data_IF_568787157293
#
_entry.id   IF_568787157293
#
_cell.length_a   1.000
_cell.length_b   1.000
_cell.length_c   1.000
_cell.angle_alpha   90.00
_cell.angle_beta   90.00
_cell.angle_gamma   90.00
#
_symmetry.space_group_name_H-M   'P 1'
#
loop_
_entity.id
_entity.type
_entity.pdbx_description
1 polymer ?
#
# COMPACT_ATOMS: atom_id res chain seq x y z
N UNK A 1 54.92 26.08 17.38
CA UNK A 1 55.08 27.65 17.92
C UNK A 1 54.54 28.42 16.65
N UNK A 2 53.15 28.55 16.17
CA UNK A 2 52.73 30.13 15.59
C UNK A 2 51.20 29.84 15.32
N UNK A 3 50.46 30.81 16.73
CA UNK A 3 49.26 30.68 16.92
C UNK A 3 49.07 32.36 15.58
N UNK A 4 48.09 31.90 14.77
CA UNK A 4 47.30 33.16 14.47
C UNK A 4 45.68 32.49 14.46
N UNK A 5 45.35 34.07 15.64
CA UNK A 5 44.03 34.08 15.60
C UNK A 5 43.62 35.86 14.14
N UNK A 6 42.63 35.70 14.04
CA UNK A 6 41.76 36.85 14.00
C UNK A 6 40.39 36.31 13.44
N UNK A 7 39.44 37.04 14.16
CA UNK A 7 38.44 37.98 14.35
C UNK A 7 37.93 38.52 12.93
N UNK A 8 36.35 38.06 12.88
CA UNK A 8 35.46 39.03 13.16
C UNK A 8 35.23 39.64 12.46
N UNK A 9 33.30 39.61 11.78
CA UNK A 9 32.90 40.84 11.76
C UNK A 9 31.58 40.73 11.65
N UNK A 10 30.31 41.10 12.64
CA UNK A 10 29.07 40.96 12.69
C UNK A 10 28.30 41.77 11.15
N UNK A 11 27.71 41.78 10.86
CA UNK A 11 26.66 42.58 10.20
C UNK A 11 25.28 42.17 10.21
N UNK A 12 24.78 43.22 10.86
CA UNK A 12 23.41 43.62 11.11
C UNK A 12 22.54 44.13 10.27
N UNK A 13 21.54 44.13 9.67
CA UNK A 13 20.79 45.06 8.92
C UNK A 13 19.64 44.15 8.68
N UNK A 14 18.70 44.63 9.32
CA UNK A 14 17.29 45.70 9.15
C UNK A 14 16.35 45.67 8.59
N UNK A 15 15.13 45.62 9.01
CA UNK A 15 13.66 45.72 9.07
C UNK A 15 13.51 46.01 7.97
N UNK A 16 12.33 45.88 6.91
CA UNK A 16 11.54 47.04 6.35
C UNK A 16 10.19 46.30 6.29
N UNK A 17 9.01 47.22 7.47
CA UNK A 17 7.68 47.14 6.94
C UNK A 17 7.24 47.60 6.04
N UNK A 18 6.08 47.42 5.31
CA UNK A 18 5.69 48.15 4.78
C UNK A 18 4.25 47.32 4.43
N UNK A 19 2.86 48.31 5.62
CA UNK A 19 1.71 47.63 6.09
C UNK A 19 1.29 49.29 4.64
N UNK A 20 0.18 48.99 4.22
CA UNK A 20 -0.99 50.15 3.64
C UNK A 20 -2.08 48.92 3.44
N UNK A 21 -2.98 49.58 3.79
CA UNK A 21 -4.11 49.86 4.51
C UNK A 21 -5.15 50.15 2.87
N UNK A 22 -6.40 49.36 3.31
CA UNK A 22 -7.91 49.81 2.82
C UNK A 22 -8.55 50.13 1.81
N UNK A 23 -10.23 49.80 2.07
CA UNK A 23 -11.23 50.38 1.23
C UNK A 23 -11.35 49.11 0.14
N UNK A 24 -12.62 48.66 0.00
CA UNK A 24 -14.37 49.47 0.85
C UNK A 24 -15.11 49.49 -0.50
N UNK A 25 -16.19 48.31 -0.82
CA UNK A 25 -17.63 48.49 -1.02
C UNK A 25 -18.60 47.61 -1.00
N UNK A 26 -19.57 47.79 0.11
CA UNK A 26 -20.72 47.00 0.34
C UNK A 26 -21.32 47.01 -0.86
N UNK A 27 -22.52 46.23 -0.78
CA UNK A 27 -23.65 46.07 -1.78
C UNK A 27 -24.23 45.02 -2.00
N UNK A 28 -24.87 44.67 -0.53
CA UNK A 28 -26.09 44.55 -0.50
C UNK A 28 -27.34 43.84 -1.16
N UNK A 29 -27.89 43.20 -1.16
CA UNK A 29 -28.95 42.30 -0.91
C UNK A 29 -30.04 41.73 -2.22
N UNK A 30 -30.53 40.88 -2.29
CA UNK A 30 -32.32 40.45 -1.76
C UNK A 30 -31.64 39.16 -1.55
N UNK A 31 -32.58 38.96 0.01
CA UNK A 31 -33.80 37.91 0.37
C UNK A 31 -34.76 37.02 -0.62
N UNK A 32 -35.09 36.01 -0.58
CA UNK A 32 -36.50 35.57 -0.62
C UNK A 32 -36.56 34.30 -0.04
N UNK A 33 -37.01 33.96 1.38
CA UNK A 33 -37.64 33.25 1.99
C UNK A 33 -39.00 32.38 1.11
N UNK A 34 -38.70 31.31 0.85
CA UNK A 34 -40.25 30.71 0.81
C UNK A 34 -40.78 28.99 1.43
N UNK A 35 -41.22 29.29 2.52
CA UNK A 35 -41.42 28.52 3.78
C UNK A 35 -42.65 27.81 3.12
N UNK A 36 -42.21 25.99 3.53
CA UNK A 36 -43.25 25.57 3.91
C UNK A 36 -42.98 24.04 4.33
N UNK A 37 -43.44 23.43 5.47
CA UNK A 37 -43.21 21.99 5.87
C UNK A 37 -45.08 22.05 6.58
N UNK A 38 -45.87 21.01 7.12
CA UNK A 38 -45.39 19.58 7.06
C UNK A 38 -47.12 19.07 6.81
N UNK A 39 -46.62 17.56 6.45
CA UNK A 39 -47.80 16.64 6.99
C UNK A 39 -47.18 15.27 7.20
N UNK A 40 -47.04 14.77 8.37
CA UNK A 40 -47.78 14.15 8.93
C UNK A 40 -48.85 13.13 8.89
N UNK A 41 -49.05 11.70 9.15
CA UNK A 41 -49.41 10.64 10.05
C UNK A 41 -49.99 9.49 8.49
N UNK A 42 -49.66 8.35 9.08
CA UNK A 42 -50.16 7.43 10.00
C UNK A 42 -49.33 6.11 10.09
N UNK A 43 -50.01 5.58 11.75
CA UNK A 43 -49.78 4.44 12.02
C UNK A 43 -50.92 3.51 11.98
N UNK A 44 -50.63 2.12 11.74
CA UNK A 44 -51.48 1.09 12.12
C UNK A 44 -50.86 -0.37 11.82
N UNK A 45 -49.99 -0.34 13.19
CA UNK A 45 -50.60 -1.11 14.06
C UNK A 45 -51.22 -2.66 13.98
N UNK A 46 -50.54 -3.61 14.46
CA UNK A 46 -50.97 -4.87 14.97
C UNK A 46 -51.66 -6.13 14.23
N UNK A 47 -51.20 -7.36 14.29
CA UNK A 47 -50.91 -8.39 15.90
C UNK A 47 -50.51 -9.64 15.49
N UNK A 48 -49.90 -9.94 16.43
CA UNK A 48 -50.01 -11.33 17.11
C UNK A 48 -50.17 -13.00 16.11
N UNK A 49 -49.18 -13.67 16.42
CA UNK A 49 -48.95 -14.68 17.64
C UNK A 49 -49.63 -15.88 16.79
N UNK A 50 -48.43 -17.23 16.74
CA UNK A 50 -48.70 -18.01 18.24
C UNK A 50 -47.69 -19.52 17.32
N UNK A 51 -47.34 -20.34 18.69
CA UNK A 51 -47.01 -21.36 18.41
C UNK A 51 -46.53 -22.44 17.69
N UNK A 52 -45.67 -23.40 18.04
CA UNK A 52 -45.54 -24.11 18.94
C UNK A 52 -44.17 -25.18 18.26
N UNK A 53 -43.09 -25.73 19.10
CA UNK A 53 -42.77 -26.78 19.62
C UNK A 53 -43.05 -28.12 18.26
N UNK A 54 -42.08 -28.68 17.79
CA UNK A 54 -41.70 -30.09 18.29
C UNK A 54 -39.95 -30.52 18.54
N UNK A 55 -39.12 -31.10 19.14
CA UNK A 55 -38.03 -31.25 19.45
C UNK A 55 -38.19 -32.96 18.47
N UNK A 56 -36.58 -33.22 18.40
CA UNK A 56 -36.17 -34.31 17.84
C UNK A 56 -34.82 -34.53 17.62
N UNK A 57 -34.13 -35.20 18.93
CA UNK A 57 -32.89 -35.29 18.63
C UNK A 57 -32.02 -36.12 17.88
N UNK A 58 -31.30 -36.21 17.18
CA UNK A 58 -30.11 -37.34 17.16
C UNK A 58 -28.70 -37.17 16.31
N UNK A 59 -27.78 -36.93 17.38
CA UNK A 59 -26.42 -37.10 16.95
C UNK A 59 -25.89 -37.85 15.95
N UNK A 60 -25.11 -36.94 15.63
CA UNK A 60 -23.38 -37.95 15.05
C UNK A 60 -22.58 -36.92 14.90
N UNK A 61 -21.48 -36.58 15.70
CA UNK A 61 -20.28 -36.60 15.51
C UNK A 61 -19.37 -36.65 14.17
N UNK A 62 -18.88 -35.53 13.88
CA UNK A 62 -17.37 -35.71 12.96
C UNK A 62 -17.05 -34.44 12.64
N UNK A 63 -15.66 -34.86 13.18
CA UNK A 63 -14.51 -33.40 13.25
C UNK A 63 -14.67 -32.85 11.53
N UNK A 64 -14.73 -31.69 11.41
CA UNK A 64 -14.19 -31.00 10.44
C UNK A 64 -12.63 -30.40 10.91
N UNK A 65 -11.83 -31.02 9.95
CA UNK A 65 -10.60 -30.56 10.34
C UNK A 65 -10.48 -29.12 9.35
N UNK A 66 -10.09 -27.88 10.61
CA UNK A 66 -9.95 -26.57 9.68
C UNK A 66 -8.76 -26.78 9.23
N UNK A 67 -8.51 -26.97 7.50
CA UNK A 67 -7.40 -26.45 6.56
C UNK A 67 -6.98 -25.30 6.97
N UNK A 68 -6.82 -24.38 7.65
CA UNK A 68 -5.70 -23.55 7.66
C UNK A 68 -4.94 -23.61 6.24
N UNK A 69 -5.53 -23.32 4.57
CA UNK A 69 -4.35 -23.00 3.87
C UNK A 69 -3.30 -22.19 4.23
N UNK A 70 -2.26 -22.46 5.23
CA UNK A 70 -0.76 -22.00 4.76
C UNK A 70 -0.38 -21.70 3.56
N UNK A 71 -0.45 -20.31 2.98
CA UNK A 71 0.21 -19.82 2.03
C UNK A 71 1.68 -20.96 1.56
N UNK A 72 1.47 -21.50 0.98
CA UNK A 72 2.80 -22.61 0.37
C UNK A 72 3.25 -21.26 0.08
N UNK A 73 5.00 -20.95 0.43
CA UNK A 73 5.95 -20.87 0.29
C UNK A 73 6.70 -21.18 -1.02
N UNK A 74 6.35 -20.99 -2.40
CA UNK A 74 7.06 -21.65 -3.35
C UNK A 74 8.38 -22.05 -2.84
N UNK A 75 8.70 -22.96 -2.77
CA UNK A 75 10.28 -23.40 -2.15
C UNK A 75 11.46 -22.86 -3.69
N UNK A 76 12.54 -22.47 -3.37
CA UNK A 76 12.94 -22.02 -4.66
C UNK A 76 13.55 -22.98 -5.90
N UNK A 77 12.13 -22.23 -7.05
CA UNK A 77 12.30 -22.75 -8.30
C UNK A 77 13.72 -22.74 -8.95
N UNK A 78 13.99 -23.89 -9.70
CA UNK A 78 15.45 -24.41 -10.48
C UNK A 78 15.66 -22.68 -11.90
N UNK A 79 16.59 -22.20 -10.80
CA UNK A 79 17.49 -21.17 -11.37
C UNK A 79 17.11 -20.18 -12.14
N UNK A 80 16.21 -19.26 -11.75
CA UNK A 80 16.38 -17.84 -12.24
C UNK A 80 17.13 -16.96 -11.39
N UNK A 81 18.01 -15.87 -11.72
CA UNK A 81 18.43 -15.37 -10.50
C UNK A 81 17.60 -13.57 -10.75
N UNK A 82 16.01 -14.39 -10.75
CA UNK A 82 15.02 -12.93 -10.29
C UNK A 82 14.17 -13.23 -9.25
N UNK A 83 14.00 -12.57 -8.52
CA UNK A 83 12.74 -12.70 -6.85
C UNK A 83 11.87 -11.67 -7.52
N UNK A 84 11.11 -11.94 -7.15
CA UNK A 84 9.57 -10.93 -6.64
C UNK A 84 9.50 -10.67 -5.22
N UNK A 85 9.72 -9.57 -4.50
CA UNK A 85 9.30 -9.26 -3.05
C UNK A 85 8.16 -8.39 -3.22
N UNK A 86 7.21 -8.46 -2.10
CA UNK A 86 6.10 -7.87 -2.47
C UNK A 86 5.65 -7.81 -0.70
N UNK A 87 4.94 -6.34 -0.87
CA UNK A 87 3.60 -6.16 0.41
C UNK A 87 2.34 -6.65 -0.11
N UNK A 88 1.34 -7.07 0.13
CA UNK A 88 -0.07 -7.00 -0.08
C UNK A 88 -0.78 -7.10 1.06
N UNK A 89 -1.85 -6.93 0.54
CA UNK A 89 -3.35 -6.17 1.42
C UNK A 89 -4.54 -7.30 1.20
N UNK A 90 -5.14 -7.84 1.55
CA UNK A 90 -6.69 -8.70 1.64
C UNK A 90 -7.54 -7.21 2.24
N UNK A 91 -9.14 -7.73 2.44
CA UNK A 91 -9.63 -6.97 3.05
C UNK A 91 -10.27 -6.15 2.30
N UNK A 92 -10.48 -4.94 3.26
CA UNK A 92 -11.64 -3.80 2.42
C UNK A 92 -10.60 -3.13 1.27
N UNK A 93 -10.97 -2.73 -0.05
CA UNK A 93 -9.90 -1.69 -0.92
C UNK A 93 -10.97 -0.57 -1.25
N UNK A 94 -9.97 0.47 -1.52
CA UNK A 94 -10.81 1.12 -2.51
C UNK A 94 -11.49 1.15 -4.00
N UNK A 95 -12.27 1.62 -3.87
CA UNK A 95 -12.77 1.25 -5.18
C UNK A 95 -12.67 0.00 -5.78
N UNK A 96 -12.75 -1.35 -5.21
CA UNK A 96 -13.19 -2.48 -5.38
C UNK A 96 -14.06 -3.42 -4.25
N UNK A 97 -14.03 -2.72 -2.92
CA UNK A 97 -14.49 -3.62 -1.69
C UNK A 97 -13.97 -4.76 -1.22
N UNK A 98 -14.42 -5.13 -0.78
CA UNK A 98 -13.86 -6.51 0.09
C UNK A 98 -12.97 -7.17 -1.05
N UNK A 99 -12.11 -7.99 -0.79
CA UNK A 99 -11.00 -8.86 -1.76
C UNK A 99 -10.29 -9.56 -0.38
N UNK A 100 -10.09 -10.85 -1.32
CA UNK A 100 -9.81 -12.27 -1.00
C UNK A 100 -8.04 -12.19 -0.87
N UNK A 101 -7.93 -11.53 -2.69
CA UNK A 101 -6.23 -11.67 -2.67
C UNK A 101 -6.00 -10.57 -3.08
N UNK A 102 -4.47 -10.03 -2.59
CA UNK A 102 -4.35 -8.49 -2.34
C UNK A 102 -3.96 -8.19 -3.74
N UNK A 103 -4.08 -6.87 -4.08
CA UNK A 103 -3.99 -6.31 -5.60
C UNK A 103 -2.58 -6.31 -6.08
N UNK A 104 -1.12 -5.63 -4.79
CA UNK A 104 -0.27 -6.25 -5.37
C UNK A 104 -0.15 -7.77 -5.32
N UNK A 105 -0.52 -8.62 -5.28
CA UNK A 105 0.31 -10.03 -4.86
C UNK A 105 -0.55 -10.60 -6.25
N UNK A 106 -1.71 -9.84 -6.70
CA UNK A 106 -1.97 -10.43 -8.25
C UNK A 106 -0.77 -9.92 -9.25
N UNK A 107 -0.30 -8.73 -9.33
CA UNK A 107 0.59 -8.25 -9.94
C UNK A 107 1.98 -9.37 -10.13
N UNK A 108 2.65 -9.08 -8.58
CA UNK A 108 3.58 -10.06 -8.06
C UNK A 108 3.53 -11.77 -8.75
N UNK A 109 2.69 -12.20 -8.84
CA UNK A 109 2.21 -13.49 -9.29
C UNK A 109 2.53 -13.55 -10.86
N UNK A 110 1.57 -12.51 -12.04
CA UNK A 110 1.62 -12.00 -13.28
C UNK A 110 3.38 -12.14 -13.68
N UNK A 111 3.93 -11.29 -13.17
CA UNK A 111 5.82 -10.94 -13.02
C UNK A 111 6.25 -12.46 -12.83
N UNK A 112 6.02 -13.36 -11.62
CA UNK A 112 6.45 -14.57 -11.35
C UNK A 112 6.51 -15.45 -12.53
N UNK A 113 4.70 -15.80 -13.17
CA UNK A 113 4.57 -16.20 -13.79
C UNK A 113 4.77 -16.15 -15.39
N UNK A 114 5.11 -15.04 -15.57
CA UNK A 114 6.23 -14.45 -16.73
C UNK A 114 7.53 -15.19 -16.86
N UNK A 115 8.31 -14.83 -15.74
CA UNK A 115 9.67 -14.49 -15.30
C UNK A 115 10.42 -15.85 -14.66
N UNK A 116 9.51 -16.64 -14.44
CA UNK A 116 9.52 -17.86 -13.34
C UNK A 116 10.25 -17.45 -12.20
N UNK A 117 10.34 -16.29 -11.91
CA UNK A 117 11.11 -15.49 -10.75
C UNK A 117 10.62 -16.30 -9.32
N UNK A 118 11.04 -16.33 -8.03
CA UNK A 118 10.96 -16.99 -7.44
C UNK A 118 10.28 -16.06 -6.60
N UNK A 119 9.45 -15.97 -5.64
CA UNK A 119 8.39 -14.64 -4.88
C UNK A 119 8.68 -14.73 -3.21
N UNK A 120 8.70 -13.94 -2.45
CA UNK A 120 8.67 -13.58 -0.95
C UNK A 120 7.46 -12.46 -0.98
N UNK A 121 6.52 -12.96 0.03
CA UNK A 121 5.49 -12.02 0.36
C UNK A 121 6.07 -11.14 1.69
N UNK A 122 6.01 -10.08 1.78
CA UNK A 122 6.50 -9.63 2.91
C UNK A 122 4.78 -9.30 4.09
N UNK A 123 5.35 -9.94 5.15
CA UNK A 123 3.82 -9.98 5.59
C UNK A 123 4.48 -9.44 7.59
N UNK A 124 3.64 -8.92 7.98
CA UNK A 124 4.14 -8.15 9.41
C UNK A 124 4.11 -9.22 10.17
N UNK A 125 5.18 -9.42 11.09
CA UNK A 125 5.08 -10.44 12.15
C UNK A 125 4.37 -10.50 13.47
N UNK A 126 3.84 -8.81 13.47
CA UNK A 126 2.57 -9.46 14.32
C UNK A 126 1.16 -8.37 13.25
N UNK A 127 0.29 -9.20 12.81
CA UNK A 127 -0.57 -8.80 11.73
C UNK A 127 -1.64 -7.65 13.00
N UNK A 128 -1.59 -6.34 12.61
CA UNK A 128 -1.77 -5.62 13.35
C UNK A 128 -2.94 -4.52 12.05
N UNK A 129 -2.82 -4.65 11.02
CA UNK A 129 -3.40 -3.86 9.71
C UNK A 129 -4.93 -3.72 9.74
N UNK A 130 -5.41 -3.09 10.58
CA UNK A 130 -7.28 -3.37 10.18
C UNK A 130 -7.65 -3.83 8.54
N UNK A 131 -8.59 -4.70 8.82
CA UNK A 131 -9.62 -5.23 7.60
C UNK A 131 -10.40 -3.83 7.03
N UNK A 132 -10.63 -2.70 7.66
CA UNK A 132 -11.47 -2.13 6.70
C UNK A 132 -10.18 -0.95 6.42
N UNK A 133 -11.21 0.04 5.30
CA UNK A 133 -10.12 0.70 4.35
C UNK A 133 -9.75 1.73 5.43
N UNK A 134 -11.16 2.50 5.82
CA UNK A 134 -10.36 3.50 6.70
C UNK A 134 -9.82 3.28 7.76
N UNK A 135 -9.37 2.54 8.10
CA UNK A 135 -9.01 1.99 9.78
C UNK A 135 -7.43 1.81 9.74
N UNK A 136 -7.25 1.39 8.19
CA UNK A 136 -6.06 1.13 7.25
C UNK A 136 -5.36 1.85 7.07
N UNK A 137 -6.18 3.00 6.66
CA UNK A 137 -5.71 4.60 6.03
C UNK A 137 -5.08 5.52 7.51
N UNK A 138 -5.40 5.19 8.41
CA UNK A 138 -5.57 5.89 9.47
C UNK A 138 -4.09 5.22 10.43
N UNK A 139 -3.72 3.96 10.37
CA UNK A 139 -2.78 3.10 10.73
C UNK A 139 -1.48 3.41 9.79
N UNK A 140 -1.81 3.24 8.22
CA UNK A 140 -1.23 3.74 7.47
C UNK A 140 -0.20 5.28 7.73
N UNK A 141 -1.22 6.22 7.65
CA UNK A 141 -1.18 7.90 7.94
C UNK A 141 -0.02 7.74 9.49
N UNK A 142 -0.33 7.29 10.42
CA UNK A 142 0.24 7.40 11.48
C UNK A 142 1.67 6.89 11.18
N UNK A 143 1.62 5.53 11.08
CA UNK A 143 3.06 4.92 10.67
C UNK A 143 4.30 5.84 9.83
N UNK A 144 3.48 6.26 8.82
CA UNK A 144 4.44 7.41 8.08
C UNK A 144 4.55 8.96 8.86
N UNK A 145 3.59 8.89 9.86
CA UNK A 145 4.00 10.98 10.50
C UNK A 145 5.09 10.14 11.73
N UNK A 146 5.16 8.64 12.22
CA UNK A 146 6.13 8.66 13.09
C UNK A 146 7.43 8.25 12.33
N UNK A 147 7.42 7.98 11.61
CA UNK A 147 8.65 7.37 10.39
C UNK A 147 9.02 5.85 11.03
N UNK A 148 8.09 4.96 11.67
CA UNK A 148 7.97 3.59 12.30
C UNK A 148 8.59 2.94 10.69
N UNK A 149 9.01 2.14 11.71
CA UNK A 149 9.64 0.60 11.21
C UNK A 149 8.87 -0.82 11.65
N UNK A 150 7.66 -1.09 11.07
CA UNK A 150 7.02 -2.27 11.25
C UNK A 150 8.01 -3.50 10.83
N UNK A 151 8.22 -4.44 11.94
CA UNK A 151 8.71 -5.95 11.59
C UNK A 151 7.73 -6.91 10.60
N UNK A 152 8.54 -7.52 9.97
CA UNK A 152 8.28 -8.38 9.27
C UNK A 152 8.55 -9.56 9.70
N UNK A 153 7.86 -10.59 9.15
CA UNK A 153 7.85 -12.60 9.68
C UNK A 153 8.53 -13.07 8.27
N UNK A 154 8.95 -14.38 8.48
CA UNK A 154 9.13 -15.37 7.42
C UNK A 154 10.73 -15.18 7.32
N UNK A 155 11.51 -15.85 6.77
CA UNK A 155 12.87 -16.65 6.44
C UNK A 155 13.17 -15.76 4.51
N UNK A 156 13.45 -14.64 4.57
CA UNK A 156 13.93 -14.13 3.18
C UNK A 156 14.71 -15.23 2.30
N UNK A 157 14.70 -15.54 1.37
CA UNK A 157 15.20 -16.79 0.91
C UNK A 157 16.95 -15.27 0.30
N UNK A 158 18.02 -16.31 0.58
CA UNK A 158 19.79 -15.90 0.26
C UNK A 158 19.32 -15.03 -0.89
N UNK A 159 19.54 -13.75 -0.81
CA UNK A 159 19.09 -12.71 -1.89
C UNK A 159 20.86 -12.81 -2.52
N UNK A 160 21.69 -13.50 -1.97
CA UNK A 160 23.24 -13.48 -3.25
C UNK A 160 22.82 -14.35 -3.90
N UNK A 161 21.72 -14.89 -4.68
CA UNK A 161 21.49 -15.87 -5.63
C UNK A 161 20.70 -14.86 -6.70
N UNK A 162 20.10 -13.98 -6.59
CA UNK A 162 19.50 -13.10 -7.26
C UNK A 162 20.28 -11.92 -7.54
N UNK A 163 20.33 -11.64 -9.18
CA UNK A 163 21.07 -10.14 -9.85
C UNK A 163 20.11 -9.28 -9.80
N UNK A 164 18.26 -9.67 -10.41
CA UNK A 164 17.22 -8.78 -10.22
C UNK A 164 16.07 -9.15 -9.22
N UNK A 165 15.92 -7.77 -8.51
CA UNK A 165 14.16 -8.20 -7.60
C UNK A 165 13.65 -6.79 -7.49
N UNK A 166 12.48 -7.89 -8.37
CA UNK A 166 11.07 -6.40 -8.40
C UNK A 166 10.85 -6.65 -6.93
N UNK A 167 10.18 -5.34 -6.77
CA UNK A 167 9.60 -5.14 -5.30
C UNK A 167 8.18 -4.28 -5.70
N UNK A 168 7.37 -4.58 -5.23
CA UNK A 168 5.88 -4.41 -5.07
C UNK A 168 5.60 -3.88 -3.50
N UNK A 169 4.56 -2.90 -3.66
CA UNK A 169 3.62 -2.45 -2.34
C UNK A 169 2.39 -1.77 -3.24
N UNK A 170 0.95 -1.74 -2.23
CA UNK A 170 0.24 -0.90 -2.61
C UNK A 170 0.78 0.86 -2.06
N UNK A 171 0.28 1.61 -2.98
CA UNK A 171 0.92 3.20 -2.54
C UNK A 171 -0.22 3.57 -1.31
N UNK A 172 0.63 3.68 -0.37
CA UNK A 172 0.09 4.50 0.66
C UNK A 172 0.56 5.69 1.42
N UNK A 173 -0.31 6.74 1.11
CA UNK A 173 -0.03 8.00 1.60
C UNK A 173 0.71 8.42 0.74
N UNK A 174 0.83 8.31 -1.01
CA UNK A 174 1.86 8.88 -2.07
C UNK A 174 3.62 8.09 -1.50
N UNK A 175 3.48 7.02 -0.48
CA UNK A 175 4.96 6.79 -0.33
C UNK A 175 4.79 4.82 -0.26
N UNK A 176 5.56 4.15 0.04
CA UNK A 176 6.05 2.62 0.42
C UNK A 176 5.06 2.66 1.86
N UNK A 177 4.35 1.83 1.77
CA UNK A 177 4.35 1.31 3.38
C UNK A 177 5.19 1.28 4.07
N UNK A 178 5.41 1.74 5.61
CA UNK A 178 6.50 1.66 6.09
C UNK A 178 7.03 0.67 6.50
N UNK A 179 6.59 -0.97 6.28
CA UNK A 179 7.07 -2.20 6.30
C UNK A 179 8.50 -2.29 5.62
N UNK A 180 8.06 -1.84 3.84
CA UNK A 180 9.02 -1.55 2.98
C UNK A 180 10.42 -1.00 3.22
N UNK A 181 10.19 0.00 4.42
CA UNK A 181 11.34 0.97 4.64
C UNK A 181 12.08 -0.37 5.47
N UNK A 182 11.56 -1.29 6.36
CA UNK A 182 12.09 -2.06 7.43
C UNK A 182 12.87 -2.77 6.13
N UNK A 183 12.45 -3.48 5.39
CA UNK A 183 13.29 -4.53 4.24
C UNK A 183 14.31 -4.12 3.77
N UNK A 184 13.85 -2.58 3.24
CA UNK A 184 15.42 -2.03 2.67
C UNK A 184 16.00 -1.91 3.03
N UNK A 185 16.10 -1.34 4.87
CA UNK A 185 17.00 -1.04 5.60
C UNK A 185 17.70 -2.23 6.17
N UNK A 186 16.94 -3.03 6.41
CA UNK A 186 17.36 -4.81 7.17
C UNK A 186 18.40 -5.30 5.79
N UNK A 187 18.27 -5.21 4.81
CA UNK A 187 18.93 -5.97 3.53
C UNK A 187 19.84 -4.43 2.31
N UNK A 188 20.20 -3.45 3.04
CA UNK A 188 20.82 -2.88 1.76
C UNK A 188 21.82 -3.17 1.63
N UNK A 189 22.55 -4.34 2.27
CA UNK A 189 24.11 -4.25 1.70
C UNK A 189 23.77 -5.62 0.68
N UNK A 190 22.79 -6.46 1.17
CA UNK A 190 22.34 -7.93 0.27
C UNK A 190 21.67 -7.14 -0.96
N UNK A 191 21.01 -6.25 -0.98
CA UNK A 191 20.33 -5.47 -2.62
C UNK A 191 21.58 -4.94 -3.05
N UNK A 192 22.82 -3.95 -2.35
CA UNK A 192 23.63 -3.33 -3.32
C UNK A 192 24.69 -4.10 -4.63
N UNK A 193 24.51 -3.58 -5.73
CA UNK A 193 24.76 -3.95 -6.64
C UNK A 193 24.10 -4.53 -7.65
N UNK A 194 22.96 -4.62 -7.00
CA UNK A 194 21.44 -5.24 -7.63
C UNK A 194 20.88 -4.75 -8.63
N UNK A 195 19.78 -5.13 -9.49
CA UNK A 195 19.00 -4.67 -10.36
C UNK A 195 17.55 -4.65 -9.50
N UNK A 196 17.09 -3.34 -8.97
CA UNK A 196 15.56 -3.07 -8.32
C UNK A 196 14.82 -2.66 -9.48
N UNK A 197 13.52 -3.26 -9.68
CA UNK A 197 12.89 -3.01 -10.60
C UNK A 197 11.21 -2.76 -9.61
N UNK A 198 10.86 -1.48 -9.34
CA UNK A 198 9.76 -0.80 -8.21
C UNK A 198 8.50 -1.65 -9.24
N UNK A 199 7.38 -1.94 -8.58
CA UNK A 199 6.05 -1.82 -9.19
C UNK A 199 5.08 -1.46 -7.87
N UNK A 200 4.07 -0.77 -8.74
CA UNK A 200 3.12 -0.31 -7.08
C UNK A 200 1.67 -0.99 -7.41
N UNK A 201 0.73 -1.09 -6.78
CA UNK A 201 -0.79 -0.77 -7.03
C UNK A 201 -1.22 0.17 -6.20
N UNK A 202 -2.66 0.85 -6.85
CA UNK A 202 -2.82 2.24 -6.78
C UNK A 202 -4.51 2.52 -6.80
N UNK A 203 -4.54 3.68 -6.30
CA UNK A 203 -5.88 4.34 -6.27
C UNK A 203 -6.37 5.71 -7.07
N UNK A 204 -5.03 5.88 -8.10
CA UNK A 204 -5.05 6.62 -8.93
C UNK A 204 -3.82 7.40 -8.72
N UNK A 205 -2.57 7.31 -7.89
CA UNK A 205 -1.62 7.73 -7.86
C UNK A 205 -0.41 7.27 -8.29
N UNK A 206 -0.79 6.64 -9.11
CA UNK A 206 0.12 5.72 -10.24
C UNK A 206 1.66 5.05 -9.50
N UNK A 207 2.79 5.59 -9.56
CA UNK A 207 4.09 4.59 -9.18
C UNK A 207 4.36 5.43 -7.81
N UNK A 208 4.37 6.75 -7.41
CA UNK A 208 4.41 7.64 -6.84
C UNK A 208 5.49 7.86 -6.33
N UNK A 209 6.58 8.16 -7.16
CA UNK A 209 7.87 8.28 -7.24
C UNK A 209 8.44 7.18 -6.25
N UNK A 210 8.16 5.76 -6.66
CA UNK A 210 8.39 4.32 -5.80
C UNK A 210 10.28 4.30 -5.86
N UNK A 211 10.21 4.46 -7.63
CA UNK A 211 11.69 4.41 -8.21
C UNK A 211 12.61 5.19 -7.44
N UNK A 212 12.24 6.57 -7.60
CA UNK A 212 13.05 7.67 -6.79
C UNK A 212 13.29 7.64 -5.33
N UNK A 213 12.40 7.07 -3.97
CA UNK A 213 12.43 6.95 -3.22
C UNK A 213 13.25 5.56 -2.78
N UNK A 214 13.03 3.87 -3.54
CA UNK A 214 13.75 3.05 -3.80
C UNK A 214 15.41 3.46 -3.94
N UNK A 215 15.48 4.34 -5.07
CA UNK A 215 16.75 4.53 -4.93
C UNK A 215 17.63 5.62 -3.75
N UNK A 216 16.53 6.13 -3.41
CA UNK A 216 17.64 6.89 -1.81
C UNK A 216 17.35 5.58 -0.88
N UNK A 217 16.36 4.88 -0.64
CA UNK A 217 17.11 3.74 0.70
C UNK A 217 17.95 2.58 0.19
N UNK A 218 18.17 2.34 -1.53
CA UNK A 218 18.86 1.83 -1.62
C UNK A 218 20.42 2.19 -2.47
N UNK A 219 20.87 3.26 -2.02
CA UNK A 219 21.56 3.98 -3.14
C UNK A 219 23.35 3.23 -3.52
N UNK A 220 23.18 2.13 -3.30
CA UNK A 220 24.24 1.22 -3.93
C UNK A 220 24.16 0.45 -5.13
N UNK A 221 22.52 0.18 -5.21
CA UNK A 221 21.73 -0.49 -6.35
C UNK A 221 21.19 -0.03 -7.66
N UNK A 222 21.26 -0.22 -8.97
CA UNK A 222 20.52 0.10 -9.78
C UNK A 222 19.08 -0.12 -9.86
N UNK A 223 18.35 1.02 -10.02
CA UNK A 223 16.62 1.34 -9.84
C UNK A 223 16.29 1.44 -11.22
N UNK A 224 15.54 0.08 -11.90
CA UNK A 224 14.99 0.34 -13.24
C UNK A 224 13.62 1.03 -13.52
N UNK A 225 13.01 0.80 -14.58
CA UNK A 225 11.85 1.49 -15.00
C UNK A 225 10.64 0.48 -14.32
N UNK A 226 9.80 0.86 -13.26
CA UNK A 226 8.79 0.83 -12.56
C UNK A 226 7.68 0.76 -13.48
N UNK A 227 6.41 -0.31 -12.72
CA UNK A 227 5.14 -0.18 -13.00
C UNK A 227 4.50 0.05 -12.20
N UNK A 228 3.19 1.00 -12.82
CA UNK A 228 1.76 1.39 -11.59
C UNK A 228 0.78 0.24 -12.55
N UNK A 229 0.16 -0.40 -11.59
CA UNK A 229 -1.31 -1.14 -11.97
C UNK A 229 -2.64 -0.27 -10.71
N UNK A 230 -3.25 0.13 -11.60
CA UNK A 230 -4.66 0.33 -10.64
C UNK A 230 -5.55 -1.29 -9.79
N UNK A 231 -5.31 -0.50 -8.53
CA UNK A 231 -6.29 -1.41 -7.76
C UNK A 231 -7.46 -2.66 -8.38
N UNK A 232 -8.33 -1.05 -8.91
CA UNK A 232 -9.65 -1.77 -9.86
C UNK A 232 -9.04 -2.50 -10.92
N UNK A 233 -8.24 -2.47 -11.92
CA UNK A 233 -8.05 -2.81 -12.95
C UNK A 233 -7.49 -4.48 -12.14
N UNK A 234 -6.25 -4.24 -11.07
CA UNK A 234 -6.07 -5.86 -11.08
C UNK A 234 -6.96 -6.75 -10.65
N UNK A 235 -8.18 -6.14 -9.93
CA UNK A 235 -8.89 -7.08 -9.90
C UNK A 235 -9.92 -7.41 -10.46
N UNK A 236 -10.31 -6.53 -11.75
CA UNK A 236 -11.76 -6.32 -12.69
C UNK A 236 -10.81 -6.78 -13.73
N UNK A 237 -10.33 -6.38 -14.37
CA UNK A 237 -9.43 -6.65 -15.70
C UNK A 237 -8.49 -7.44 -16.33
N UNK A 238 -8.09 -8.13 -15.41
CA UNK A 238 -7.02 -8.85 -15.00
C UNK A 238 -6.09 -9.34 -16.02
N UNK A 239 -6.57 -9.73 -17.68
CA UNK A 239 -6.48 -10.45 -19.00
C UNK A 239 -5.68 -8.84 -19.55
N UNK A 240 -6.15 -7.77 -19.03
CA UNK A 240 -5.55 -6.65 -19.75
C UNK A 240 -4.24 -6.18 -18.97
N UNK A 241 -4.48 -5.93 -17.65
CA UNK A 241 -3.07 -5.92 -16.58
C UNK A 241 -1.95 -7.18 -16.77
N UNK A 242 -2.31 -8.62 -17.21
CA UNK A 242 -1.57 -9.24 -18.25
C UNK A 242 -0.81 -8.88 -18.91
N UNK A 243 -1.35 -8.57 -19.91
CA UNK A 243 -0.81 -8.15 -21.23
C UNK A 243 -0.22 -6.65 -20.51
N UNK A 244 -0.41 -5.93 -20.07
CA UNK A 244 0.68 -4.67 -19.82
C UNK A 244 1.48 -4.88 -18.76
N UNK A 245 1.41 -6.13 -17.98
CA UNK A 245 2.74 -6.65 -17.02
C UNK A 245 3.91 -7.17 -18.33
N UNK A 246 2.89 -8.12 -18.80
CA UNK A 246 3.83 -8.44 -20.25
C UNK A 246 4.84 -8.29 -21.19
N UNK A 247 4.33 -6.93 -21.80
CA UNK A 247 4.46 -5.96 -22.71
C UNK A 247 5.68 -4.97 -21.97
N UNK A 248 5.76 -4.46 -20.50
CA UNK A 248 6.35 -3.91 -19.55
C UNK A 248 7.65 -4.81 -19.18
N UNK A 249 7.84 -6.17 -18.95
CA UNK A 249 8.91 -6.87 -18.89
C UNK A 249 9.46 -7.41 -19.82
N UNK A 250 9.06 -7.55 -21.25
CA UNK A 250 9.48 -7.94 -22.50
C UNK A 250 9.95 -6.53 -22.93
N UNK A 251 9.98 -5.03 -22.30
CA UNK A 251 10.40 -3.87 -23.18
C UNK A 251 11.76 -3.95 -21.91
N UNK A 252 11.66 -4.28 -20.48
CA UNK A 252 12.56 -4.89 -19.44
C UNK A 252 13.81 -5.67 -20.14
N UNK A 253 13.72 -6.54 -20.89
CA UNK A 253 14.61 -7.49 -21.26
C UNK A 253 13.52 -8.83 -21.19
N UNK A 254 12.59 -9.08 -20.49
CA UNK A 254 12.39 -10.55 -19.46
C UNK A 254 11.56 -11.23 -20.33
#
# INVERSE_FOLDING_TARGET
>A
MKIFKKTGIFLLSALLMISLAACGSQAETKESASESSPAEISRVDESQETTAETASEATAETAAETSGTAAETAGPGAGTDILVVYFSRTGEQYGVGEIEKGNTAIVADMISDKTGADSFEILPEEDYYPYTYDELTDVAKQEQNENARPAYAGDLPDLTQYSTVFIGAPVWWGDWPMIMYTFFENNADALAGKTLIPFSTHAGSGLSGFDKKLSSACPDSTVGEGLAVAGTDAQNNQDSVRDTVNDWLTGLGY
#
